data_IF_567311138830
#
_entry.id   IF_567311138830
#
_cell.length_a   1.000
_cell.length_b   1.000
_cell.length_c   1.000
_cell.angle_alpha   90.00
_cell.angle_beta   90.00
_cell.angle_gamma   90.00
#
_symmetry.space_group_name_H-M   'P 1'
#
loop_
_entity.id
_entity.type
_entity.pdbx_description
1 polymer ?
#
# COMPACT_ATOMS: atom_id res chain seq x y z
N UNK A 1 -13.89 28.44 1.73
CA UNK A 1 -13.32 27.59 3.44
C UNK A 1 -12.80 26.10 2.97
N UNK A 2 -11.84 26.13 2.22
CA UNK A 2 -11.63 24.40 2.18
C UNK A 2 -12.19 24.11 4.09
N UNK A 3 -13.00 22.53 4.01
CA UNK A 3 -13.52 21.79 5.21
C UNK A 3 -11.78 21.54 5.76
N UNK A 4 -12.02 22.05 7.11
CA UNK A 4 -10.82 21.50 7.50
C UNK A 4 -10.83 19.56 7.39
N UNK A 5 -12.15 18.47 7.52
CA UNK A 5 -12.38 17.79 7.08
C UNK A 5 -12.20 17.29 5.55
N UNK A 6 -11.86 17.91 4.76
CA UNK A 6 -10.80 17.58 3.35
C UNK A 6 -9.41 17.75 3.29
N UNK A 7 -9.04 18.20 4.39
CA UNK A 7 -7.51 18.15 4.20
C UNK A 7 -6.69 16.51 4.57
N UNK A 8 -6.22 16.20 3.98
CA UNK A 8 -5.60 15.17 4.26
C UNK A 8 -4.70 14.56 6.03
N UNK A 9 -4.70 14.00 6.62
CA UNK A 9 -4.12 13.87 7.92
C UNK A 9 -2.20 14.18 7.75
N UNK A 10 -1.93 14.91 8.85
CA UNK A 10 -0.66 14.82 8.82
C UNK A 10 0.00 14.37 10.21
N UNK A 11 0.92 13.45 10.22
CA UNK A 11 1.77 12.81 11.44
C UNK A 11 1.70 14.02 12.45
N UNK A 12 1.77 13.43 13.89
CA UNK A 12 1.51 14.34 15.57
C UNK A 12 2.59 15.52 15.06
N UNK A 13 2.53 16.96 15.07
CA UNK A 13 4.13 17.23 15.05
C UNK A 13 5.39 17.17 15.64
N UNK A 14 4.89 16.92 17.24
CA UNK A 14 6.30 16.26 17.63
C UNK A 14 6.41 14.56 17.86
N UNK A 15 5.96 14.27 16.83
CA UNK A 15 5.94 12.72 16.38
C UNK A 15 7.34 12.40 15.83
N UNK A 16 7.95 13.70 15.17
CA UNK A 16 9.16 13.50 14.24
C UNK A 16 10.13 14.52 13.98
N UNK A 17 9.70 15.60 15.34
CA UNK A 17 10.41 16.88 15.56
C UNK A 17 11.76 16.41 16.58
N UNK A 18 13.00 16.92 16.06
CA UNK A 18 14.46 16.29 16.21
C UNK A 18 14.50 16.30 17.85
N UNK A 19 14.00 17.03 18.63
CA UNK A 19 13.57 17.04 19.92
C UNK A 19 13.51 15.55 21.13
N UNK A 20 12.27 15.27 19.96
CA UNK A 20 11.79 13.83 20.35
C UNK A 20 12.48 12.62 20.01
N UNK A 21 13.71 12.61 19.38
CA UNK A 21 14.97 11.32 19.01
C UNK A 21 14.70 10.41 20.15
N UNK A 22 14.28 8.95 19.39
CA UNK A 22 14.14 8.06 20.26
C UNK A 22 15.42 6.57 19.36
N UNK A 23 15.73 6.57 20.58
CA UNK A 23 17.05 5.04 19.58
C UNK A 23 15.92 4.03 19.14
N UNK A 24 14.92 4.52 18.94
CA UNK A 24 13.94 3.11 18.32
C UNK A 24 13.01 3.60 17.14
N UNK A 25 12.61 3.17 16.24
CA UNK A 25 11.03 3.37 15.57
C UNK A 25 10.13 3.65 16.26
N UNK A 26 9.05 4.45 16.66
CA UNK A 26 8.29 4.74 17.12
C UNK A 26 6.55 3.93 16.01
N UNK A 27 5.41 4.08 17.08
CA UNK A 27 4.80 3.38 16.21
C UNK A 27 3.75 4.29 16.66
N UNK A 28 2.49 4.41 16.35
CA UNK A 28 1.25 5.09 16.89
C UNK A 28 0.08 4.81 16.00
N UNK A 29 -1.01 4.69 16.82
CA UNK A 29 -2.31 4.64 15.68
C UNK A 29 -2.65 5.81 14.98
N UNK A 30 -2.67 5.94 13.67
CA UNK A 30 -3.26 6.71 13.03
C UNK A 30 -4.66 7.01 12.87
N UNK A 31 -5.60 6.88 13.72
CA UNK A 31 -7.07 6.88 13.65
C UNK A 31 -7.61 8.01 12.00
N UNK A 32 -6.74 9.39 12.32
CA UNK A 32 -7.05 10.02 11.15
C UNK A 32 -6.79 9.87 9.89
N UNK A 33 -6.21 9.09 9.84
CA UNK A 33 -5.68 8.34 8.26
C UNK A 33 -6.85 7.61 7.94
N UNK A 34 -6.96 7.13 9.29
CA UNK A 34 -8.38 5.44 8.65
C UNK A 34 -9.76 6.51 8.22
N UNK A 35 -10.00 7.20 9.13
CA UNK A 35 -11.33 8.47 9.36
C UNK A 35 -10.88 8.97 7.79
N UNK A 36 -10.05 9.50 7.29
CA UNK A 36 -9.93 10.58 5.78
C UNK A 36 -10.20 9.58 4.78
N UNK A 37 -9.32 8.09 4.58
CA UNK A 37 -9.81 7.02 4.03
C UNK A 37 -10.74 6.47 3.71
N UNK A 38 -11.66 6.22 4.41
CA UNK A 38 -12.60 5.70 4.74
C UNK A 38 -14.10 7.23 4.19
N UNK A 39 -13.70 8.15 4.39
CA UNK A 39 -14.72 9.29 4.05
C UNK A 39 -14.27 10.26 2.33
N UNK A 40 -12.88 9.73 2.27
CA UNK A 40 -12.72 10.35 0.58
C UNK A 40 -12.25 9.41 -0.18
N UNK A 41 -12.07 8.23 0.31
CA UNK A 41 -11.70 6.92 -0.84
C UNK A 41 -12.82 5.87 -0.94
N UNK A 42 -13.19 5.12 0.09
CA UNK A 42 -13.81 4.31 0.50
C UNK A 42 -15.60 4.73 -0.11
N UNK A 43 -16.05 5.58 0.84
CA UNK A 43 -17.07 5.82 0.41
C UNK A 43 -17.51 6.19 -1.21
N UNK A 44 -18.53 6.11 -1.41
CA UNK A 44 -19.30 6.87 -2.78
C UNK A 44 -19.61 7.97 -2.52
N UNK A 45 -19.81 8.55 -1.52
CA UNK A 45 -19.70 10.37 -1.79
C UNK A 45 -18.19 10.63 -1.41
N UNK A 46 -17.00 9.98 -1.87
CA UNK A 46 -16.10 10.56 -1.14
C UNK A 46 -15.32 11.49 -2.39
N UNK A 47 -14.85 12.14 -2.19
CA UNK A 47 -14.22 13.19 -3.91
C UNK A 47 -13.63 12.40 -4.50
N UNK A 48 -12.77 11.50 -4.22
CA UNK A 48 -11.35 10.92 -4.86
C UNK A 48 -11.83 9.20 -4.61
N UNK A 49 -13.10 9.03 -3.94
CA UNK A 49 -13.71 7.59 -4.36
C UNK A 49 -12.91 6.70 -5.54
N UNK A 50 -12.66 5.71 -4.64
CA UNK A 50 -12.02 4.51 -5.40
C UNK A 50 -13.26 3.63 -5.30
N UNK A 51 -13.38 2.55 -6.63
CA UNK A 51 -14.47 1.29 -6.31
C UNK A 51 -13.58 0.58 -6.73
N UNK A 52 -12.17 0.60 -6.94
CA UNK A 52 -11.25 -0.85 -6.65
C UNK A 52 -11.16 -1.13 -5.36
N UNK A 53 -10.94 -0.76 -4.31
CA UNK A 53 -11.40 -0.76 -2.84
C UNK A 53 -12.23 -0.93 -1.73
N UNK A 54 -13.43 -0.99 -3.22
CA UNK A 54 -14.71 -1.52 -2.52
C UNK A 54 -15.24 -2.74 -1.69
N UNK A 55 -14.31 -3.45 -1.64
CA UNK A 55 -13.95 -5.09 -0.60
C UNK A 55 -13.19 -4.41 0.43
N UNK A 56 -12.85 -3.39 0.99
CA UNK A 56 -12.07 -2.48 2.10
C UNK A 56 -13.20 -1.81 2.95
N UNK A 57 -14.57 -1.68 2.36
CA UNK A 57 -15.45 -0.87 3.62
C UNK A 57 -15.78 -2.00 4.85
N UNK A 58 -15.88 -2.70 4.89
CA UNK A 58 -16.14 -3.16 6.07
C UNK A 58 -15.09 -4.02 6.06
N UNK A 59 -13.56 -3.84 5.59
CA UNK A 59 -12.58 -4.62 6.24
C UNK A 59 -11.95 -4.25 7.43
N UNK A 60 -11.44 -5.07 8.13
CA UNK A 60 -11.23 -4.70 9.56
C UNK A 60 -9.56 -4.35 9.69
N UNK A 61 -9.54 -3.17 9.22
CA UNK A 61 -8.07 -2.58 9.12
C UNK A 61 -8.05 -0.90 9.51
N UNK A 62 -6.71 -0.84 10.51
CA UNK A 62 -6.23 0.18 11.13
C UNK A 62 -5.28 0.76 10.38
N UNK A 63 -4.80 2.02 10.60
CA UNK A 63 -3.75 2.62 9.96
C UNK A 63 -2.35 3.00 11.55
N UNK A 64 -1.19 3.31 11.11
CA UNK A 64 -0.25 3.32 12.10
C UNK A 64 0.66 4.49 10.93
N UNK A 65 1.64 5.56 12.26
CA UNK A 65 2.64 6.25 11.68
C UNK A 65 3.79 5.50 12.43
N UNK A 66 4.76 5.49 11.19
CA UNK A 66 5.93 4.60 12.05
C UNK A 66 6.76 6.12 12.14
N UNK A 67 7.42 6.46 13.24
CA UNK A 67 8.43 7.72 13.22
C UNK A 67 9.39 8.02 11.77
N UNK A 68 9.99 7.35 11.33
CA UNK A 68 11.06 6.54 9.76
C UNK A 68 10.49 5.84 9.05
N UNK A 69 11.12 6.44 8.07
CA UNK A 69 11.03 4.73 6.57
C UNK A 69 12.14 3.80 7.02
N UNK A 70 12.18 3.00 6.59
CA UNK A 70 13.28 1.92 7.06
C UNK A 70 13.35 1.02 5.91
N UNK A 71 14.74 0.82 5.58
CA UNK A 71 15.56 0.44 4.39
C UNK A 71 15.38 -1.35 4.36
N UNK A 72 15.00 -1.89 2.82
CA UNK A 72 14.65 -2.95 2.45
C UNK A 72 15.41 -3.17 1.23
N UNK A 73 16.72 -4.34 0.99
CA UNK A 73 16.78 -4.70 -0.24
C UNK A 73 17.41 -3.31 -0.92
N UNK A 74 17.81 -2.84 -0.33
CA UNK A 74 18.87 -1.11 -0.69
C UNK A 74 17.41 -0.36 -1.72
N UNK A 75 16.51 -0.44 -1.14
CA UNK A 75 14.93 0.36 -0.96
C UNK A 75 14.61 1.41 0.28
N UNK A 76 14.11 2.15 0.35
CA UNK A 76 13.17 2.82 1.29
C UNK A 76 11.89 2.63 1.40
N UNK A 77 11.48 1.96 2.23
CA UNK A 77 10.08 1.33 2.24
C UNK A 77 9.03 2.27 3.10
N UNK A 78 8.16 3.27 2.45
CA UNK A 78 7.41 4.38 3.05
C UNK A 78 6.04 4.28 3.72
N UNK A 79 5.78 2.61 2.77
CA UNK A 79 4.34 2.19 3.83
C UNK A 79 4.63 1.09 3.76
N UNK A 80 3.79 0.32 4.80
CA UNK A 80 3.80 -1.68 4.51
C UNK A 80 2.31 -1.63 5.35
N UNK A 81 1.64 -2.43 3.79
CA UNK A 81 0.24 -3.18 4.34
C UNK A 81 0.77 -4.23 4.81
N UNK A 82 0.01 -4.99 6.21
CA UNK A 82 0.50 -6.21 6.88
C UNK A 82 -0.90 -6.72 7.10
N UNK A 83 -0.95 -8.06 6.74
CA UNK A 83 -1.68 -9.18 8.02
C UNK A 83 -1.39 -9.48 8.81
N UNK A 84 -2.39 -8.98 10.38
CA UNK A 84 -1.89 -9.54 11.39
C UNK A 84 -1.40 -10.65 11.77
N UNK A 85 0.09 -10.97 11.75
CA UNK A 85 0.04 -12.34 12.09
C UNK A 85 1.00 -12.86 13.76
N UNK A 86 0.51 -13.17 14.32
CA UNK A 86 1.26 -13.32 15.83
C UNK A 86 2.06 -14.46 15.98
N UNK A 87 3.02 -14.50 15.24
CA UNK A 87 3.98 -16.03 14.37
C UNK A 87 5.13 -15.94 16.12
N UNK A 88 4.46 -16.08 17.03
CA UNK A 88 5.37 -16.34 18.50
C UNK A 88 4.40 -17.00 19.32
N UNK A 89 5.12 -17.48 20.26
CA UNK A 89 4.59 -18.16 21.55
C UNK A 89 4.97 -17.42 23.56
N UNK A 90 4.54 -18.09 23.92
CA UNK A 90 4.44 -17.53 25.82
C UNK A 90 4.55 -15.89 25.52
N UNK A 91 5.09 -15.33 25.97
CA UNK A 91 5.31 -13.81 26.82
C UNK A 91 5.95 -13.10 25.53
N UNK A 92 6.42 -13.68 24.44
CA UNK A 92 6.58 -12.91 23.04
C UNK A 92 5.18 -12.37 22.71
N UNK A 93 4.02 -13.42 22.48
CA UNK A 93 2.90 -13.43 21.95
C UNK A 93 2.09 -12.31 22.95
N UNK A 94 2.02 -12.75 24.06
CA UNK A 94 1.75 -11.84 24.82
C UNK A 94 1.85 -10.10 24.72
N UNK A 95 3.43 -10.30 24.93
CA UNK A 95 3.35 -8.28 24.57
C UNK A 95 2.95 -7.82 22.95
N UNK A 96 2.98 -8.96 22.19
CA UNK A 96 2.60 -8.25 20.66
C UNK A 96 0.93 -8.38 21.07
N UNK A 97 0.23 -9.24 21.83
CA UNK A 97 -1.32 -8.40 21.95
C UNK A 97 -1.57 -7.81 22.52
N UNK A 98 -1.06 -7.33 23.91
CA UNK A 98 -1.04 -6.41 24.75
C UNK A 98 -0.97 -5.37 23.99
N UNK A 99 0.31 -4.86 23.25
CA UNK A 99 0.24 -3.55 22.60
C UNK A 99 -0.94 -3.12 21.18
N UNK A 100 -1.44 -4.26 20.74
CA UNK A 100 -2.63 -4.55 20.06
C UNK A 100 -3.36 -3.60 20.35
N UNK A 101 -4.08 -4.43 21.60
CA UNK A 101 -5.21 -4.24 22.57
C UNK A 101 -4.78 -2.42 23.19
N UNK A 102 -3.68 -2.22 23.62
CA UNK A 102 -3.07 -1.00 23.96
C UNK A 102 -3.50 0.07 22.81
N UNK A 103 -3.23 -0.53 21.51
CA UNK A 103 -2.92 1.15 20.24
C UNK A 103 -4.63 1.03 19.84
N UNK A 104 -5.58 -0.66 19.50
CA UNK A 104 -6.36 -0.16 18.86
C UNK A 104 -7.60 -1.09 19.66
N UNK A 105 -7.67 -1.48 21.09
CA UNK A 105 -8.80 -2.61 22.04
C UNK A 105 -8.83 -3.95 21.48
N UNK A 106 -8.35 -4.22 20.21
CA UNK A 106 -8.67 -5.34 19.66
C UNK A 106 -7.40 -5.81 18.76
N UNK A 107 -7.23 -7.23 18.64
CA UNK A 107 -6.28 -7.20 17.27
C UNK A 107 -6.56 -7.20 15.92
N UNK A 108 -6.32 -6.39 15.33
CA UNK A 108 -7.02 -5.90 14.03
C UNK A 108 -6.28 -7.28 13.30
N UNK A 109 -7.26 -7.53 12.05
CA UNK A 109 -6.53 -8.46 11.02
C UNK A 109 -5.75 -7.65 9.94
N UNK A 110 -5.68 -6.33 9.72
CA UNK A 110 -4.54 -5.47 8.49
C UNK A 110 -4.47 -4.47 9.42
N UNK A 111 -3.33 -3.82 9.00
CA UNK A 111 -2.47 -2.88 9.46
C UNK A 111 -1.62 -2.18 7.94
N UNK A 112 -1.83 -0.55 7.94
CA UNK A 112 -1.07 -0.52 7.12
C UNK A 112 -0.37 1.08 7.98
N UNK A 113 1.08 0.95 7.51
CA UNK A 113 1.83 1.42 8.10
C UNK A 113 2.36 2.57 7.72
N UNK A 114 2.39 4.08 8.00
CA UNK A 114 2.79 4.80 6.80
C UNK A 114 3.97 5.42 7.83
N UNK A 115 5.42 5.67 7.02
CA UNK A 115 6.50 6.85 7.41
C UNK A 115 6.05 8.21 7.50
N UNK A 116 5.81 8.50 8.66
CA UNK A 116 5.66 9.82 9.11
C UNK A 116 6.55 10.96 8.60
N UNK A 117 8.08 10.82 8.79
CA UNK A 117 9.09 11.50 8.18
C UNK A 117 8.76 11.98 6.69
N UNK A 118 8.21 10.64 6.26
CA UNK A 118 7.96 11.49 4.36
C UNK A 118 6.95 11.82 4.64
N UNK A 119 5.27 11.48 4.93
CA UNK A 119 4.41 12.03 4.83
C UNK A 119 4.25 13.25 5.55
N UNK A 120 5.06 13.95 6.44
CA UNK A 120 5.02 15.36 6.75
C UNK A 120 5.50 16.34 5.51
N UNK A 121 6.22 15.34 4.59
CA UNK A 121 7.19 16.28 3.47
C UNK A 121 6.64 16.05 2.12
N UNK A 122 5.93 15.00 1.90
CA UNK A 122 5.53 14.75 0.31
C UNK A 122 4.02 15.64 0.20
N UNK A 123 3.81 15.94 -1.07
CA UNK A 123 2.73 16.24 -2.03
C UNK A 123 1.79 15.61 -1.53
N UNK A 124 0.65 16.57 -1.69
CA UNK A 124 -0.76 15.80 -1.21
C UNK A 124 -0.89 14.64 -2.37
N UNK A 125 -0.17 14.91 -3.74
CA UNK A 125 -0.49 13.57 -4.88
C UNK A 125 0.09 12.23 -4.75
N UNK A 126 1.80 12.60 -3.88
CA UNK A 126 2.20 11.40 -3.35
C UNK A 126 1.86 11.39 -1.89
N UNK A 127 1.11 11.52 -1.16
CA UNK A 127 0.72 11.13 -0.23
C UNK A 127 -0.49 10.19 -0.53
N UNK A 128 -1.78 10.85 -1.57
CA UNK A 128 -2.63 9.80 -1.90
C UNK A 128 -2.29 8.62 -2.90
N UNK A 129 -1.43 8.85 -3.57
CA UNK A 129 -0.71 7.50 -4.19
C UNK A 129 -0.09 6.57 -3.01
N UNK A 130 0.86 6.33 -2.63
CA UNK A 130 1.44 6.00 -1.61
C UNK A 130 0.22 5.40 -0.68
N UNK A 131 -0.57 6.30 -0.07
CA UNK A 131 -1.84 5.53 0.44
C UNK A 131 -2.77 4.53 -0.31
N UNK A 132 -3.00 4.73 -1.15
CA UNK A 132 -3.72 3.52 -2.52
C UNK A 132 -3.14 2.92 -2.97
N UNK A 133 -1.62 2.74 -2.63
CA UNK A 133 -0.61 1.72 -3.39
C UNK A 133 -0.93 0.59 -2.04
N UNK A 134 -0.67 1.32 -0.55
CA UNK A 134 -0.92 0.73 0.36
C UNK A 134 -2.36 -0.33 0.32
N UNK A 135 -3.29 0.37 0.32
CA UNK A 135 -4.74 -0.27 0.15
C UNK A 135 -4.73 -1.41 -1.05
N UNK A 136 -4.32 -1.10 -2.31
CA UNK A 136 -4.17 -2.27 -3.56
C UNK A 136 -3.56 -3.39 -2.79
N UNK A 137 -2.27 -3.52 -1.82
CA UNK A 137 -2.27 -5.06 -1.48
C UNK A 137 -2.99 -5.60 -1.12
N UNK A 138 -4.07 -5.09 -0.20
CA UNK A 138 -5.30 -5.88 0.23
C UNK A 138 -6.28 -6.02 -0.74
N UNK A 139 -6.17 -7.28 -0.85
CA UNK A 139 -7.64 -7.44 -2.48
C UNK A 139 -8.04 -8.73 -1.81
N UNK A 140 -9.09 -8.93 -1.97
CA UNK A 140 -9.91 -10.02 -2.29
C UNK A 140 -9.60 -11.00 -3.08
N UNK A 141 -9.56 -12.18 -2.15
CA UNK A 141 -9.25 -13.70 -2.97
C UNK A 141 -10.70 -14.00 -4.06
N UNK A 142 -9.63 -14.72 -5.23
CA UNK A 142 -10.48 -15.23 -5.74
C UNK A 142 -10.42 -16.61 -6.57
N UNK A 143 -11.67 -17.27 -6.67
CA UNK A 143 -11.53 -18.85 -6.84
C UNK A 143 -10.71 -19.48 -7.61
N UNK A 144 -10.81 -20.41 -8.35
CA UNK A 144 -9.97 -21.42 -8.96
C UNK A 144 -10.53 -20.71 -10.10
N UNK A 145 -11.93 -20.10 -10.82
CA UNK A 145 -12.15 -19.74 -11.59
C UNK A 145 -12.57 -18.36 -12.09
N UNK A 146 -11.52 -17.37 -10.76
CA UNK A 146 -11.27 -16.19 -10.90
C UNK A 146 -12.38 -15.28 -10.22
N UNK A 147 -13.32 -15.40 -9.53
CA UNK A 147 -14.27 -15.06 -9.08
C UNK A 147 -14.30 -14.82 -7.36
N UNK A 148 -14.65 -13.30 -7.21
CA UNK A 148 -14.22 -12.79 -5.92
C UNK A 148 -14.72 -13.51 -4.66
N UNK A 149 -13.97 -14.34 -3.72
CA UNK A 149 -14.52 -14.90 -2.68
C UNK A 149 -15.08 -14.54 -1.60
N UNK A 150 -16.28 -15.34 -0.96
CA UNK A 150 -16.75 -14.72 -0.01
C UNK A 150 -16.71 -15.49 1.04
N UNK A 151 -16.72 -15.08 2.33
CA UNK A 151 -16.99 -16.35 3.69
C UNK A 151 -18.36 -16.92 3.80
N UNK A 152 -18.72 -17.90 3.79
CA UNK A 152 -20.13 -18.51 3.31
C UNK A 152 -20.62 -18.65 5.02
N UNK A 153 -19.97 -17.74 6.43
CA UNK A 153 -20.88 -17.88 7.16
C UNK A 153 -21.24 -16.64 7.60
N UNK A 154 -20.22 -15.43 7.18
CA UNK A 154 -20.09 -13.85 7.61
C UNK A 154 -20.86 -13.14 6.28
N UNK A 155 -20.39 -13.72 5.02
CA UNK A 155 -21.07 -13.12 3.62
C UNK A 155 -20.16 -12.32 3.10
N UNK A 156 -19.18 -11.92 4.56
CA UNK A 156 -18.11 -11.08 3.75
C UNK A 156 -16.80 -10.91 2.83
N UNK A 157 -16.15 -9.78 2.19
CA UNK A 157 -15.02 -10.47 1.20
C UNK A 157 -14.24 -11.56 1.98
N UNK A 158 -13.61 -12.43 1.13
CA UNK A 158 -12.24 -13.07 1.94
C UNK A 158 -11.10 -12.00 1.46
N UNK A 159 -10.30 -11.68 2.32
CA UNK A 159 -9.01 -10.53 1.52
C UNK A 159 -7.91 -11.30 2.01
N UNK A 160 -7.04 -11.18 1.56
CA UNK A 160 -5.40 -11.53 1.69
C UNK A 160 -4.61 -10.46 0.79
N UNK A 161 -3.32 -10.69 1.59
CA UNK A 161 -2.16 -9.64 0.86
C UNK A 161 -1.63 -10.09 -0.61
N UNK A 162 -1.77 -9.06 -1.66
CA UNK A 162 -1.09 -9.34 -2.95
C UNK A 162 0.89 -8.52 -2.58
N UNK A 163 1.46 -9.05 -3.41
CA UNK A 163 2.80 -8.60 -3.75
C UNK A 163 2.47 -7.39 -4.56
N UNK A 164 3.41 -6.53 -4.54
CA UNK A 164 3.73 -5.77 -5.79
C UNK A 164 3.47 -6.58 -6.91
N UNK A 165 2.26 -6.29 -7.85
CA UNK A 165 1.68 -6.38 -9.07
C UNK A 165 1.29 -5.42 -9.98
N UNK A 166 1.19 -5.96 -11.43
CA UNK A 166 0.36 -4.70 -12.10
C UNK A 166 -0.19 -3.97 -11.85
N UNK A 167 -1.55 -5.12 -11.32
CA UNK A 167 -2.83 -3.71 -10.85
C UNK A 167 -2.86 -2.46 -9.89
N UNK A 168 -1.47 -3.08 -8.93
CA UNK A 168 -1.42 -2.15 -8.52
C UNK A 168 -1.22 -0.54 -8.70
N UNK A 169 0.37 -0.75 -9.54
CA UNK A 169 0.62 0.26 -10.68
C UNK A 169 0.00 0.80 -11.32
N UNK A 170 -1.11 0.11 -12.15
CA UNK A 170 -2.33 0.35 -12.62
C UNK A 170 -3.23 1.72 -12.68
N UNK A 171 -3.31 1.24 -11.26
CA UNK A 171 -4.65 1.88 -10.41
C UNK A 171 -4.07 3.11 -9.95
N UNK A 172 -2.94 2.98 -9.68
CA UNK A 172 -2.18 4.27 -8.49
C UNK A 172 -1.66 5.13 -10.17
N UNK A 173 -0.87 4.56 -11.27
CA UNK A 173 -0.52 5.40 -12.11
C UNK A 173 -1.84 6.13 -13.24
N UNK A 174 -3.24 5.72 -13.44
CA UNK A 174 -4.20 6.10 -13.84
C UNK A 174 -4.95 6.79 -13.17
N UNK A 175 -4.75 6.91 -11.33
CA UNK A 175 -5.26 8.11 -10.69
C UNK A 175 -4.48 9.38 -10.27
N UNK A 176 -3.20 8.63 -10.45
CA UNK A 176 -2.11 10.21 -9.82
C UNK A 176 -0.62 10.47 -10.67
N UNK A 177 -0.69 9.33 -11.98
CA UNK A 177 0.19 9.42 -12.89
C UNK A 177 1.23 9.02 -11.87
N UNK A 178 2.41 9.00 -13.78
CA UNK A 178 3.34 7.97 -13.69
C UNK A 178 4.77 8.81 -12.10
N UNK A 179 4.66 7.90 -11.30
CA UNK A 179 6.60 8.23 -10.56
C UNK A 179 7.30 8.77 -11.70
N UNK A 180 8.50 9.28 -11.36
CA UNK A 180 9.69 9.16 -11.93
C UNK A 180 10.50 7.63 -12.37
N UNK A 181 10.20 6.98 -11.87
CA UNK A 181 11.24 5.80 -12.10
C UNK A 181 10.04 4.86 -13.12
N UNK A 182 8.58 4.98 -13.02
CA UNK A 182 7.29 4.12 -13.81
C UNK A 182 7.79 5.50 -15.35
N UNK A 183 7.54 6.78 -15.25
CA UNK A 183 8.25 7.70 -16.49
C UNK A 183 9.02 7.10 -17.07
N UNK A 184 10.38 6.60 -16.48
CA UNK A 184 11.41 6.16 -17.20
C UNK A 184 10.87 4.76 -17.90
N UNK A 185 10.45 4.57 -17.48
CA UNK A 185 9.70 2.77 -18.14
C UNK A 185 9.16 2.57 -19.03
N UNK A 186 7.99 4.07 -18.98
CA UNK A 186 7.34 4.82 -20.23
C UNK A 186 7.95 5.01 -21.34
N UNK A 187 8.90 6.07 -21.34
CA UNK A 187 10.20 6.40 -21.79
C UNK A 187 10.21 5.31 -22.64
N UNK A 188 11.17 5.02 -22.44
CA UNK A 188 11.62 3.32 -22.35
C UNK A 188 11.03 2.60 -23.58
N UNK A 189 9.89 1.79 -23.22
CA UNK A 189 8.85 1.52 -23.81
C UNK A 189 8.11 2.72 -25.56
N UNK A 190 8.12 3.34 -25.23
CA UNK A 190 7.87 4.72 -26.28
C UNK A 190 8.89 4.44 -27.37
N UNK A 191 10.52 4.29 -26.87
CA UNK A 191 11.47 4.06 -27.64
C UNK A 191 11.41 3.15 -28.38
N UNK A 192 12.05 2.48 -29.85
CA UNK A 192 12.69 1.38 -30.55
C UNK A 192 13.69 0.89 -29.49
N UNK A 193 13.06 -0.59 -29.70
CA UNK A 193 13.72 -1.49 -28.84
C UNK A 193 15.34 -1.74 -28.92
N UNK A 194 16.20 -1.22 -28.49
CA UNK A 194 17.79 -1.40 -28.79
C UNK A 194 18.69 -2.65 -29.50
N UNK A 195 17.37 -3.78 -29.03
CA UNK A 195 17.84 -5.18 -29.46
C UNK A 195 17.03 -5.46 -31.22
N UNK A 196 17.08 -5.33 -32.26
CA UNK A 196 16.70 -5.44 -33.08
C UNK A 196 16.32 -7.34 -33.26
N UNK A 197 14.89 -7.73 -33.37
CA UNK A 197 14.99 -8.96 -33.75
C UNK A 197 15.72 -10.00 -34.20
N UNK A 198 16.33 -9.14 -35.65
CA UNK A 198 17.27 -10.28 -36.64
C UNK A 198 18.41 -10.45 -35.71
N UNK A 199 19.12 -9.27 -34.61
CA UNK A 199 20.55 -9.88 -33.95
C UNK A 199 19.99 -10.39 -32.73
N UNK A 200 18.73 -10.57 -32.42
CA UNK A 200 18.24 -12.06 -31.08
C UNK A 200 18.34 -13.38 -32.19
N UNK A 201 17.68 -13.18 -33.69
CA UNK A 201 17.63 -14.52 -34.07
C UNK A 201 19.12 -14.66 -34.93
N UNK A 202 20.17 -14.47 -35.03
CA UNK A 202 21.43 -14.44 -35.26
C UNK A 202 22.30 -14.69 -34.08
N UNK A 203 21.64 -14.53 -32.72
CA UNK A 203 22.40 -15.25 -31.46
C UNK A 203 22.35 -15.77 -30.65
N UNK A 204 20.65 -16.77 -31.26
CA UNK A 204 20.29 -17.43 -30.68
C UNK A 204 20.38 -19.00 -31.61
N UNK A 205 20.56 -18.55 -33.30
CA UNK A 205 20.39 -19.92 -34.01
C UNK A 205 19.80 -20.48 -33.79
N UNK A 206 18.12 -20.72 -33.41
CA UNK A 206 17.12 -21.27 -33.54
C UNK A 206 16.41 -20.56 -33.85
N UNK A 207 16.31 -19.57 -33.78
CA UNK A 207 15.04 -18.28 -34.28
C UNK A 207 14.85 -17.99 -35.44
N UNK A 208 16.21 -18.27 -36.52
CA UNK A 208 15.95 -18.38 -37.85
C UNK A 208 15.34 -19.64 -38.75
N UNK A 209 15.63 -20.84 -37.60
CA UNK A 209 14.65 -22.20 -38.36
C UNK A 209 13.22 -22.14 -38.39
N UNK A 210 12.47 -21.46 -37.76
CA UNK A 210 11.16 -20.75 -38.03
C UNK A 210 10.90 -20.14 -38.70
N UNK A 211 11.55 -19.45 -39.38
CA UNK A 211 11.40 -18.04 -40.68
C UNK A 211 11.52 -18.83 -41.80
N UNK A 212 11.47 -19.90 -41.92
CA UNK A 212 12.20 -20.85 -43.27
C UNK A 212 10.84 -21.60 -43.69
#
# INVERSE_FOLDING_TARGET
MVNEDERRPLPPVNFIGPDNWQPYTRLIPANEVHDWISHQILSDSGSIHNPDHAHLMEADLCFMWASDSFAKKGRYVLGQAEQVMLRAGGWQKARMEQQMYEWFGRIPKFIITLAADYCSQCSDLEFCALVEHELYHIAQATDDFGAPKFNKETGQPVLTLRGHDVEEFVGVVRRYGASTDVQELVDAANQPAEVAKLNIARACGTCMLKLA
#
